data_IF_120151688892
#
_entry.id   IF_120151688892
#
_cell.length_a   1.000
_cell.length_b   1.000
_cell.length_c   1.000
_cell.angle_alpha   90.00
_cell.angle_beta   90.00
_cell.angle_gamma   90.00
#
_symmetry.space_group_name_H-M   'P 1'
#
loop_
_entity.id
_entity.type
_entity.pdbx_description
1 polymer ?
#
# COMPACT_ATOMS: atom_id res chain seq x y z
N UNK A 1 4.90 -8.03 5.79
CA UNK A 1 5.30 -6.58 5.84
C UNK A 1 4.08 -6.04 6.48
N UNK A 2 3.20 -6.47 7.57
CA UNK A 2 1.68 -5.60 7.65
C UNK A 2 1.94 -5.42 9.42
N UNK A 3 1.67 -4.55 9.80
CA UNK A 3 1.57 -4.04 11.54
C UNK A 3 0.48 -4.60 11.79
N UNK A 4 0.37 -6.11 12.61
CA UNK A 4 -0.46 -6.90 12.90
C UNK A 4 0.09 -7.74 14.12
N UNK A 5 -1.33 -7.67 14.82
CA UNK A 5 -0.89 -7.89 16.71
C UNK A 5 0.05 -9.11 16.30
N UNK A 6 0.53 -9.60 17.28
CA UNK A 6 1.80 -10.54 17.55
C UNK A 6 3.00 -10.45 16.20
N UNK A 7 2.37 -9.78 15.17
CA UNK A 7 3.38 -9.85 14.44
C UNK A 7 5.26 -9.41 14.56
N UNK A 8 6.42 -10.02 13.58
CA UNK A 8 7.71 -9.28 13.93
C UNK A 8 7.57 -7.94 13.65
N UNK A 9 7.08 -7.45 12.76
CA UNK A 9 6.71 -5.78 11.97
C UNK A 9 6.43 -5.35 13.20
N UNK A 10 4.98 -5.79 13.98
CA UNK A 10 4.74 -5.10 15.43
C UNK A 10 5.85 -5.01 16.30
N UNK A 11 6.74 -6.24 16.87
CA UNK A 11 7.73 -5.84 17.49
C UNK A 11 8.28 -4.95 17.40
N UNK A 12 9.17 -5.03 16.17
CA UNK A 12 10.07 -4.02 15.14
C UNK A 12 9.38 -2.42 15.22
N UNK A 13 8.08 -2.24 15.46
CA UNK A 13 8.02 -0.50 15.74
C UNK A 13 8.23 -0.53 17.37
N UNK A 14 7.26 -1.11 17.82
CA UNK A 14 7.77 -1.46 19.52
C UNK A 14 8.81 -1.11 19.47
N UNK A 15 9.68 -1.88 19.47
CA UNK A 15 11.10 -1.89 20.00
C UNK A 15 11.57 -0.67 19.44
N UNK A 16 11.15 0.15 17.99
CA UNK A 16 11.93 1.30 17.84
C UNK A 16 11.52 2.35 18.36
N UNK A 17 10.14 2.44 18.48
CA UNK A 17 9.44 3.83 19.62
C UNK A 17 9.98 3.80 21.40
N UNK A 18 10.98 2.61 21.31
CA UNK A 18 11.40 2.65 23.11
C UNK A 18 13.14 3.54 22.88
N UNK A 19 13.26 4.17 21.58
CA UNK A 19 14.78 4.66 22.04
C UNK A 19 14.75 6.14 22.49
N UNK A 20 15.96 6.26 22.94
CA UNK A 20 15.74 7.64 23.61
C UNK A 20 15.35 8.62 22.65
N UNK A 21 14.24 9.83 22.55
CA UNK A 21 14.17 10.77 22.20
C UNK A 21 13.04 10.03 20.60
N UNK A 22 12.62 9.35 20.72
CA UNK A 22 11.80 8.50 19.22
C UNK A 22 10.62 9.20 19.21
N UNK A 23 9.54 9.45 20.66
CA UNK A 23 8.29 9.97 20.86
C UNK A 23 7.86 11.22 20.29
N UNK A 24 9.11 12.34 19.66
CA UNK A 24 8.69 13.38 18.87
C UNK A 24 9.78 13.23 17.45
N UNK A 25 10.17 12.10 17.35
CA UNK A 25 11.34 11.74 16.14
C UNK A 25 10.66 11.17 15.02
N UNK A 26 10.02 10.01 15.73
CA UNK A 26 9.65 8.90 14.77
C UNK A 26 8.58 8.80 14.62
N UNK A 27 7.73 8.91 13.42
CA UNK A 27 6.32 8.18 13.32
C UNK A 27 6.41 6.64 12.95
N UNK A 28 5.58 5.96 13.24
CA UNK A 28 5.29 4.82 12.55
C UNK A 28 3.35 4.75 11.58
N UNK A 29 3.71 4.76 10.64
CA UNK A 29 2.31 4.73 9.60
C UNK A 29 1.57 3.70 8.97
N UNK A 30 0.61 3.40 8.35
CA UNK A 30 0.83 2.38 7.05
C UNK A 30 -0.65 2.60 6.69
N UNK A 31 -1.11 1.77 5.94
CA UNK A 31 -2.44 1.51 4.82
C UNK A 31 -2.88 0.41 5.10
N UNK A 32 -4.05 0.30 4.73
CA UNK A 32 -4.82 -0.96 5.08
C UNK A 32 -4.61 -1.82 3.81
N UNK A 33 -3.80 -1.77 2.80
CA UNK A 33 -3.92 -2.50 1.77
C UNK A 33 -2.67 -3.68 1.81
N UNK A 34 -2.75 -4.79 1.22
CA UNK A 34 -2.17 -5.90 1.47
C UNK A 34 -0.78 -5.39 0.61
N UNK A 35 -0.98 -4.40 -0.32
CA UNK A 35 -0.03 -3.80 -1.36
C UNK A 35 -0.73 -2.85 -1.76
N UNK A 36 0.39 -1.66 -2.02
CA UNK A 36 0.43 -0.52 -2.30
C UNK A 36 -0.84 -0.33 -3.35
N UNK A 37 -0.34 -1.15 -4.52
CA UNK A 37 -1.08 -1.18 -5.67
C UNK A 37 -2.69 -0.51 -5.99
N UNK A 38 -3.18 -1.45 -4.41
CA UNK A 38 -4.76 -1.65 -4.01
C UNK A 38 -5.23 -0.21 -3.81
N UNK A 39 -3.96 0.75 -3.77
CA UNK A 39 -4.52 2.67 -3.31
C UNK A 39 -4.95 3.14 -4.57
N UNK A 40 -4.73 2.22 -5.81
CA UNK A 40 -5.73 2.84 -6.74
C UNK A 40 -7.34 2.68 -6.84
N UNK A 41 -7.87 3.61 -7.15
CA UNK A 41 -9.08 3.72 -7.04
C UNK A 41 -9.76 2.79 -8.40
N UNK A 42 -10.80 1.83 -7.76
CA UNK A 42 -11.27 1.01 -9.22
C UNK A 42 -11.90 1.81 -10.26
N UNK A 43 -12.26 3.03 -10.21
CA UNK A 43 -12.81 3.35 -11.03
C UNK A 43 -11.61 3.96 -12.49
N UNK A 44 -10.69 4.31 -11.97
CA UNK A 44 -9.19 4.66 -12.41
C UNK A 44 -8.80 3.87 -13.23
N UNK A 45 -9.03 2.29 -13.28
CA UNK A 45 -8.46 1.32 -14.12
C UNK A 45 -10.04 0.91 -14.60
N UNK A 46 -10.84 0.80 -14.58
CA UNK A 46 -12.21 0.60 -15.03
C UNK A 46 -13.00 -0.27 -14.47
N UNK A 47 -12.49 -0.93 -13.11
CA UNK A 47 -13.36 -2.00 -12.43
C UNK A 47 -14.07 -1.32 -11.50
N UNK A 48 -15.05 -2.45 -10.85
CA UNK A 48 -16.38 -1.71 -10.05
C UNK A 48 -15.39 -1.64 -8.18
N UNK A 49 -15.17 -2.88 -8.15
CA UNK A 49 -13.84 -3.34 -6.50
C UNK A 49 -12.76 -4.01 -7.52
N UNK A 50 -11.74 -3.87 -6.44
CA UNK A 50 -10.69 -4.91 -6.33
C UNK A 50 -11.25 -6.49 -6.12
N UNK A 51 -10.72 -7.45 -6.68
CA UNK A 51 -10.98 -8.91 -6.48
C UNK A 51 -10.02 -9.18 -5.51
N UNK A 52 -11.08 -9.83 -4.50
CA UNK A 52 -10.38 -10.33 -3.38
C UNK A 52 -9.87 -11.56 -4.10
N UNK A 53 -8.38 -11.59 -3.01
CA UNK A 53 -7.27 -12.72 -3.26
C UNK A 53 -7.23 -13.42 -1.22
N UNK A 54 -7.24 -14.86 -1.93
CA UNK A 54 -7.21 -15.75 -0.68
C UNK A 54 -5.47 -15.30 -0.08
N UNK A 55 -5.62 -15.67 1.38
CA UNK A 55 -4.11 -15.15 1.64
C UNK A 55 -3.05 -16.61 1.42
N UNK A 56 -3.73 -17.50 1.03
CA UNK A 56 -2.38 -18.75 0.06
C UNK A 56 -2.02 -18.26 -1.15
N UNK A 57 -2.32 -17.66 -2.17
CA UNK A 57 -2.45 -17.15 -3.20
C UNK A 57 -1.13 -15.94 -2.70
N UNK A 58 -0.37 -15.78 -3.76
CA UNK A 58 0.46 -14.51 -4.53
C UNK A 58 -0.47 -13.43 -4.74
N UNK A 59 -0.39 -12.34 -3.67
CA UNK A 59 -1.43 -11.46 -4.31
C UNK A 59 -1.18 -10.53 -5.78
N UNK A 60 -0.08 -10.69 -5.91
CA UNK A 60 -0.02 -9.96 -7.28
C UNK A 60 -0.19 -10.22 -8.60
N UNK A 61 -0.24 -12.11 -8.67
CA UNK A 61 -0.23 -12.73 -9.44
C UNK A 61 -2.04 -13.14 -9.38
N UNK A 62 -2.23 -13.30 -8.18
CA UNK A 62 -3.56 -13.88 -8.05
C UNK A 62 -4.84 -12.56 -8.84
N UNK A 63 -4.24 -11.21 -8.23
CA UNK A 63 -4.61 -9.72 -8.86
C UNK A 63 -4.61 -9.58 -10.36
N UNK A 64 -3.72 -10.23 -10.83
CA UNK A 64 -3.46 -9.97 -12.48
C UNK A 64 -4.31 -10.82 -13.27
N UNK A 65 -4.72 -12.62 -12.49
CA UNK A 65 -5.58 -13.22 -13.04
C UNK A 65 -7.15 -12.89 -12.91
N UNK A 66 -7.12 -12.46 -12.17
CA UNK A 66 -8.82 -11.96 -11.55
C UNK A 66 -8.93 -10.82 -13.01
N UNK A 67 -8.61 -9.93 -13.08
CA UNK A 67 -8.11 -8.88 -13.71
C UNK A 67 -8.19 -9.24 -15.49
N UNK A 68 -7.83 -10.43 -15.35
CA UNK A 68 -7.59 -11.24 -17.22
C UNK A 68 -6.63 -11.11 -17.76
N UNK A 69 -5.19 -10.41 -16.73
CA UNK A 69 -4.09 -9.70 -17.48
C UNK A 69 -3.29 -11.02 -17.41
N UNK A 70 -1.84 -11.05 -18.38
CA UNK A 70 -1.03 -12.30 -18.39
C UNK A 70 -0.35 -11.73 -16.90
N UNK A 71 -0.32 -13.24 -16.42
CA UNK A 71 0.32 -12.92 -15.53
C UNK A 71 1.52 -14.62 -15.25
N UNK A 72 2.03 -15.49 -15.97
CA UNK A 72 2.86 -16.76 -16.41
C UNK A 72 4.04 -16.51 -15.65
N UNK A 73 4.57 -15.05 -16.08
CA UNK A 73 6.37 -14.49 -16.05
C UNK A 73 6.33 -13.45 -14.80
N UNK A 74 7.63 -13.37 -14.18
CA UNK A 74 7.87 -12.42 -13.68
C UNK A 74 7.85 -10.83 -15.12
N UNK A 75 8.23 -11.09 -16.30
CA UNK A 75 7.93 -10.14 -16.90
C UNK A 75 6.42 -9.53 -16.97
N UNK A 76 5.72 -10.54 -17.51
CA UNK A 76 3.69 -10.18 -17.42
C UNK A 76 3.74 -9.33 -16.20
N UNK A 77 4.08 -10.16 -14.87
CA UNK A 77 3.66 -9.30 -13.43
C UNK A 77 4.33 -7.44 -13.79
N UNK A 78 5.28 -7.42 -14.15
CA UNK A 78 5.62 -6.48 -14.39
C UNK A 78 5.34 -5.33 -15.30
N UNK A 79 5.05 -6.02 -16.53
CA UNK A 79 4.16 -5.39 -17.69
C UNK A 79 2.57 -5.19 -17.17
N UNK A 80 1.56 -5.84 -16.38
CA UNK A 80 0.84 -6.10 -15.59
C UNK A 80 0.47 -4.55 -14.40
N UNK A 81 1.66 -4.57 -13.76
CA UNK A 81 1.37 -3.50 -13.02
C UNK A 81 1.84 -2.06 -13.33
N UNK A 82 2.73 -1.92 -14.33
CA UNK A 82 2.98 -0.62 -15.25
C UNK A 82 2.05 -0.37 -15.97
N UNK A 83 1.02 -1.54 -16.64
CA UNK A 83 -0.52 -1.30 -16.99
C UNK A 83 -1.30 -0.48 -16.22
N UNK A 84 -1.23 -1.09 -15.14
CA UNK A 84 -2.07 -0.19 -14.13
C UNK A 84 -1.52 1.39 -13.50
N UNK A 85 0.05 1.37 -13.24
CA UNK A 85 0.25 2.59 -13.00
C UNK A 85 -0.14 3.82 -14.12
N UNK A 86 0.41 3.07 -15.10
CA UNK A 86 -0.04 4.08 -16.12
C UNK A 86 -1.32 4.89 -16.36
N UNK A 87 -2.44 4.63 -15.81
CA UNK A 87 -3.58 4.92 -15.06
C UNK A 87 -3.84 6.29 -14.61
N UNK A 88 -2.68 6.00 -13.38
CA UNK A 88 -2.77 7.19 -12.13
C UNK A 88 -2.17 8.46 -12.73
N UNK A 89 -2.78 9.61 -12.84
CA UNK A 89 -2.21 10.66 -13.19
C UNK A 89 -2.17 12.11 -12.29
N UNK A 90 -3.00 12.19 -11.01
CA UNK A 90 -3.37 12.68 -10.51
C UNK A 90 -3.76 11.89 -8.50
N UNK A 91 -3.18 12.61 -7.67
CA UNK A 91 -2.98 12.03 -6.08
C UNK A 91 -4.61 11.65 -6.17
N UNK A 92 -5.75 12.74 -6.73
CA UNK A 92 -7.24 11.96 -6.46
C UNK A 92 -7.47 10.71 -6.81
N UNK A 93 -6.77 10.37 -7.78
CA UNK A 93 -7.23 8.85 -8.42
C UNK A 93 -6.94 7.93 -7.25
N UNK A 94 -6.49 8.05 -6.39
CA UNK A 94 -6.03 7.29 -5.40
C UNK A 94 -7.03 7.54 -4.38
N UNK A 95 -6.96 6.49 -3.35
CA UNK A 95 -7.92 6.04 -2.31
C UNK A 95 -7.47 7.38 -1.28
N UNK A 96 -8.19 7.60 -0.98
CA UNK A 96 -8.05 8.79 0.56
C UNK A 96 -7.29 8.60 2.00
N UNK A 97 -7.64 7.23 1.82
CA UNK A 97 -7.12 6.73 3.37
C UNK A 97 -5.61 6.48 2.83
N UNK A 98 -5.14 6.09 1.57
CA UNK A 98 -3.63 6.67 1.24
C UNK A 98 -2.87 7.72 1.80
N UNK A 99 -4.20 8.73 0.90
CA UNK A 99 -3.36 9.96 0.43
C UNK A 99 -3.45 10.79 2.33
N UNK A 100 -4.27 10.64 3.11
CA UNK A 100 -4.34 11.24 4.70
C UNK A 100 -3.15 10.43 5.43
N UNK A 101 -2.88 9.78 5.40
CA UNK A 101 -1.69 8.60 5.89
C UNK A 101 -0.11 9.71 5.55
N UNK A 102 -0.33 9.68 4.18
CA UNK A 102 0.88 10.52 3.46
C UNK A 102 0.89 12.03 4.33
N UNK A 103 -0.21 12.57 3.89
CA UNK A 103 -0.64 14.18 4.28
C UNK A 103 0.39 14.21 6.43
N UNK A 104 -0.38 13.03 6.78
CA UNK A 104 -0.16 13.12 8.36
C UNK A 104 1.68 12.69 8.27
N UNK A 105 2.22 12.18 6.99
CA UNK A 105 3.57 11.98 7.32
C UNK A 105 4.33 13.36 7.00
N UNK A 106 4.05 14.22 6.10
CA UNK A 106 4.17 15.45 5.44
C UNK A 106 4.19 16.29 6.97
N UNK A 107 3.18 16.56 7.50
CA UNK A 107 2.92 17.00 8.53
C UNK A 107 3.52 16.91 9.81
N UNK A 108 3.61 15.59 10.00
CA UNK A 108 4.81 15.01 11.29
C UNK A 108 6.55 15.65 10.99
N UNK A 109 6.84 15.54 9.56
CA UNK A 109 8.06 16.63 9.40
C UNK A 109 8.36 17.88 9.33
N UNK A 110 7.23 18.60 8.55
CA UNK A 110 6.96 19.93 8.50
C UNK A 110 6.12 20.82 9.35
N UNK A 111 5.21 20.30 9.92
CA UNK A 111 4.44 21.39 11.26
C UNK A 111 5.50 21.28 12.43
N UNK A 112 6.43 22.64 12.65
CA UNK A 112 6.98 22.82 13.98
C UNK A 112 5.64 23.82 14.76
N UNK A 113 6.05 23.61 16.04
CA UNK A 113 5.43 25.15 17.08
C UNK A 113 6.23 26.23 16.41
#
# INVERSE_FOLDING_TARGET
DHLVSGSKEERIATEAMKAPGAQDNVLIVGHPYVDIWQAIKPGVIGIQAWPQIPRSEDWKTGMLARLGLPNQTARDIGLGWKKLLSKVNKFSDLEATLLGRVEYMIDFVTVHD
#
